data_IF_630468849055
#
_entry.id   IF_630468849055
#
_cell.length_a   1.000
_cell.length_b   1.000
_cell.length_c   1.000
_cell.angle_alpha   90.00
_cell.angle_beta   90.00
_cell.angle_gamma   90.00
#
_symmetry.space_group_name_H-M   'P 1'
#
loop_
_entity.id
_entity.type
_entity.pdbx_description
1 polymer ?
#
# COMPACT_ATOMS: atom_id res chain seq x y z
N UNK A 1 1.92 4.69 8.28
CA UNK A 1 1.07 4.08 7.35
C UNK A 1 -0.38 4.97 7.10
N UNK A 2 -0.64 6.40 7.56
CA UNK A 2 -1.45 7.24 7.61
C UNK A 2 -1.44 7.51 6.59
N UNK A 3 -0.13 8.10 5.57
CA UNK A 3 -0.04 8.22 4.41
C UNK A 3 -0.52 7.90 2.94
N UNK A 4 0.27 6.33 3.48
CA UNK A 4 -0.40 5.28 2.16
C UNK A 4 -2.06 5.19 2.23
N UNK A 5 -2.54 5.22 3.42
CA UNK A 5 -3.87 5.53 3.36
C UNK A 5 -4.79 6.43 2.31
N UNK A 6 -3.97 7.45 3.23
CA UNK A 6 -4.84 9.15 2.21
C UNK A 6 -4.07 8.85 0.60
N UNK A 7 -3.19 8.02 0.12
CA UNK A 7 -2.92 8.54 -1.08
C UNK A 7 -3.56 7.20 -1.38
N UNK A 8 -4.11 6.26 -1.36
CA UNK A 8 -5.23 5.36 -1.58
C UNK A 8 -5.93 5.89 -1.88
N UNK A 9 -6.67 6.93 -0.86
CA UNK A 9 -7.91 7.43 -1.14
C UNK A 9 -7.83 8.62 -2.56
N UNK A 10 -6.34 9.04 -2.18
CA UNK A 10 -6.41 10.67 -3.45
C UNK A 10 -6.38 9.81 -4.75
N UNK A 11 -5.33 9.01 -5.23
CA UNK A 11 -5.33 7.87 -6.63
C UNK A 11 -6.23 7.34 -6.59
N UNK A 12 -7.80 6.68 -5.76
CA UNK A 12 -8.45 5.94 -5.93
C UNK A 12 -8.32 4.68 -6.24
N UNK A 13 -6.96 4.09 -5.17
CA UNK A 13 -6.59 2.87 -5.36
C UNK A 13 -7.23 1.88 -4.20
N UNK A 14 -7.50 0.72 -4.49
CA UNK A 14 -7.74 0.09 -3.15
C UNK A 14 -7.17 -0.73 -3.21
N UNK A 15 -7.44 -1.50 -2.01
CA UNK A 15 -6.73 -2.66 -1.15
C UNK A 15 -7.22 -3.79 -2.10
N UNK A 16 -8.03 -3.94 -3.15
CA UNK A 16 -8.13 -5.22 -4.54
C UNK A 16 -6.96 -4.70 -5.36
N UNK A 17 -6.95 -3.79 -5.70
CA UNK A 17 -5.98 -3.39 -6.81
C UNK A 17 -4.58 -3.71 -6.60
N UNK A 18 -3.99 -3.69 -4.92
CA UNK A 18 -2.69 -3.90 -3.88
C UNK A 18 -2.85 -5.53 -4.02
N UNK A 19 -3.78 -5.86 -3.74
CA UNK A 19 -4.09 -7.50 -3.64
C UNK A 19 -3.61 -8.24 -4.77
N UNK A 20 -4.31 -7.76 -5.59
CA UNK A 20 -4.12 -8.17 -7.46
C UNK A 20 -2.76 -8.02 -7.51
N UNK A 21 -1.85 -6.82 -7.31
CA UNK A 21 -0.60 -6.91 -7.79
C UNK A 21 0.33 -7.93 -7.16
N UNK A 22 -0.09 -7.87 -5.56
CA UNK A 22 0.97 -8.35 -4.67
C UNK A 22 0.33 -9.65 -4.54
N UNK A 23 -0.54 -10.57 -5.38
CA UNK A 23 -0.74 -11.91 -5.32
C UNK A 23 -1.20 -12.81 -3.74
N UNK A 24 -1.80 -11.92 -3.33
CA UNK A 24 -2.92 -11.49 -2.13
C UNK A 24 -4.00 -11.51 -1.99
N UNK A 25 -4.93 -11.69 -1.22
CA UNK A 25 -6.28 -11.09 -0.84
C UNK A 25 -6.68 -10.25 -0.52
N UNK A 26 -8.08 -9.23 -1.07
CA UNK A 26 -8.01 -8.10 -0.26
C UNK A 26 -8.17 -7.89 0.84
N UNK A 27 -8.77 -8.98 1.62
CA UNK A 27 -8.82 -8.90 2.76
C UNK A 27 -7.48 -8.98 4.00
N UNK A 28 -6.41 -9.76 3.32
CA UNK A 28 -5.01 -9.93 4.20
C UNK A 28 -4.87 -8.19 3.67
N UNK A 29 -4.54 -7.50 2.32
CA UNK A 29 -3.77 -6.43 2.28
C UNK A 29 -4.48 -5.27 2.91
N UNK A 30 -5.84 -5.06 3.15
CA UNK A 30 -6.47 -4.34 4.46
C UNK A 30 -6.15 -4.68 5.76
N UNK A 31 -6.04 -6.14 6.27
CA UNK A 31 -5.67 -6.10 7.42
C UNK A 31 -4.48 -5.57 7.50
N UNK A 32 -3.33 -5.80 6.68
CA UNK A 32 -1.92 -5.15 6.99
C UNK A 32 -1.74 -3.97 6.83
N UNK A 33 -2.55 -3.27 5.98
CA UNK A 33 -3.01 -1.56 5.80
C UNK A 33 -3.54 -1.29 7.07
N UNK A 34 -4.03 -1.83 7.76
CA UNK A 34 -4.81 -1.45 9.02
C UNK A 34 -3.85 -1.37 10.02
N UNK A 35 -3.44 -3.17 10.24
CA UNK A 35 -2.58 -3.33 11.51
C UNK A 35 -1.21 -2.65 11.44
N UNK A 36 -0.60 -2.16 10.35
CA UNK A 36 0.36 -1.45 9.52
C UNK A 36 1.91 -2.51 9.91
N UNK A 37 1.48 -3.82 9.28
CA UNK A 37 1.92 -5.23 9.20
C UNK A 37 2.51 -5.47 7.78
N UNK A 38 2.40 -4.37 6.18
CA UNK A 38 2.98 -4.42 5.41
C UNK A 38 4.62 -4.22 5.30
N UNK A 39 5.09 -5.60 4.99
CA UNK A 39 6.60 -5.31 4.66
C UNK A 39 7.22 -4.46 4.13
N UNK A 40 8.35 -4.70 4.71
CA UNK A 40 9.37 -3.80 3.30
C UNK A 40 9.56 -3.70 2.05
N UNK A 41 9.13 -5.06 1.60
CA UNK A 41 9.38 -5.26 0.12
C UNK A 41 7.95 -5.16 -0.41
N UNK A 42 7.22 -5.38 0.56
CA UNK A 42 5.74 -5.20 -0.44
C UNK A 42 5.63 -3.60 -0.43
N UNK A 43 6.04 -3.15 0.46
CA UNK A 43 6.01 -1.43 0.55
C UNK A 43 6.79 -0.66 -0.87
N UNK A 44 7.98 -1.05 -1.10
CA UNK A 44 8.67 -1.31 -2.37
C UNK A 44 8.22 -1.46 -3.30
N UNK A 45 7.25 -2.70 -3.37
CA UNK A 45 6.52 -2.72 -4.69
C UNK A 45 5.11 -2.10 -4.94
N UNK A 46 4.57 -1.47 -3.84
CA UNK A 46 3.73 -0.56 -3.69
C UNK A 46 3.89 0.33 -4.00
N UNK A 47 5.11 1.36 -3.42
CA UNK A 47 5.80 2.40 -4.07
C UNK A 47 5.92 2.39 -5.46
N UNK A 48 6.48 1.77 -6.05
CA UNK A 48 6.95 1.37 -7.11
C UNK A 48 6.19 1.59 -8.17
N UNK A 49 5.07 0.58 -8.30
CA UNK A 49 3.97 0.80 -9.08
C UNK A 49 2.94 1.57 -8.70
N UNK A 50 2.43 2.38 -7.99
CA UNK A 50 1.27 2.69 -7.40
C UNK A 50 1.22 4.30 -6.95
N UNK A 51 2.69 4.61 -6.32
CA UNK A 51 3.11 5.83 -5.87
C UNK A 51 4.49 5.98 -6.22
N UNK A 52 5.24 6.01 -7.10
CA UNK A 52 6.72 5.83 -7.81
C UNK A 52 7.05 7.48 -6.96
N UNK A 53 5.94 8.34 -7.13
CA UNK A 53 6.66 9.70 -7.04
C UNK A 53 7.22 9.83 -5.28
N UNK A 54 6.16 9.16 -4.67
CA UNK A 54 6.95 9.37 -2.79
C UNK A 54 7.71 8.34 -2.77
N UNK A 55 8.74 8.75 -1.64
CA UNK A 55 9.74 7.72 -0.63
C UNK A 55 9.13 6.67 -0.10
N UNK A 56 9.89 5.47 -0.13
CA UNK A 56 9.38 4.56 0.99
C UNK A 56 8.77 4.55 2.60
N UNK A 57 9.40 5.67 2.96
CA UNK A 57 9.41 6.34 4.31
C UNK A 57 8.39 7.20 4.29
N UNK A 58 7.93 8.11 3.45
CA UNK A 58 6.73 8.73 3.24
C UNK A 58 5.34 7.61 3.09
N UNK A 59 5.61 6.51 3.09
CA UNK A 59 4.18 5.87 2.83
C UNK A 59 4.13 5.38 4.20
N UNK A 60 5.29 5.02 4.66
CA UNK A 60 4.72 5.02 6.26
C UNK A 60 4.62 6.11 7.45
N UNK A 61 5.05 7.29 6.99
CA UNK A 61 4.24 8.52 7.79
C UNK A 61 3.08 8.65 8.06
#
# INVERSE_FOLDING_TARGET
>A
MKNLIQEMKTNHVTSSDLATFLGATSEEIEAKIKNQTVTFTEAIKIQGNFFPYMSIEALFG
#
